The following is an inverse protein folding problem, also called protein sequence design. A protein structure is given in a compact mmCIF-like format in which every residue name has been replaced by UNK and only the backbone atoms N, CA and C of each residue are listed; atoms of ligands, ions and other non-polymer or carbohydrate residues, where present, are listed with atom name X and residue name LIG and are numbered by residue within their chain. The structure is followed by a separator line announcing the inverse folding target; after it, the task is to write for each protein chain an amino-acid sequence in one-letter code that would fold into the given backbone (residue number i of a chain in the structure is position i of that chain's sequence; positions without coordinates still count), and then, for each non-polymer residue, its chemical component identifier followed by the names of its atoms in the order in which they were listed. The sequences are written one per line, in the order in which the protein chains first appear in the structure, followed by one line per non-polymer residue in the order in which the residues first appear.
data_IF_610796634581
#
_entry.id   IF_610796634581
#
_cell.length_a   1.000
_cell.length_b   1.000
_cell.length_c   1.000
_cell.angle_alpha   90.00
_cell.angle_beta   90.00
_cell.angle_gamma   90.00
#
_symmetry.space_group_name_H-M   'P 1'
#
loop_
_entity.id
_entity.type
_entity.pdbx_description
1 polymer ?
#
# COMPACT_ATOMS: atom_id res chain seq x y z
N UNK A 1 -1.80 16.09 7.32
CA UNK A 1 -0.20 15.40 7.48
C UNK A 1 -0.07 14.21 6.64
N UNK A 2 1.47 14.07 5.75
CA UNK A 2 1.19 12.79 5.35
C UNK A 2 1.06 11.48 5.85
N UNK A 3 0.86 10.28 5.36
CA UNK A 3 0.56 9.12 6.14
C UNK A 3 1.07 8.10 5.07
N UNK A 4 1.98 7.33 4.86
CA UNK A 4 2.44 6.34 4.62
C UNK A 4 1.57 4.74 4.70
N UNK A 5 0.44 4.53 5.59
CA UNK A 5 -0.50 3.62 5.73
C UNK A 5 -2.00 4.07 5.77
N UNK A 6 -3.10 3.77 5.33
CA UNK A 6 -4.25 4.00 5.28
C UNK A 6 -5.18 2.61 6.12
N UNK A 7 -6.26 3.07 6.72
CA UNK A 7 -7.17 1.94 7.46
C UNK A 7 -8.06 1.72 6.06
N UNK A 8 -8.25 -0.01 5.64
CA UNK A 8 -9.26 -0.65 5.05
C UNK A 8 -9.95 -1.47 6.10
N UNK A 9 -10.94 -0.83 5.90
CA UNK A 9 -12.03 -1.60 7.10
C UNK A 9 -12.58 -2.87 6.27
N UNK A 10 -12.81 -4.16 6.53
CA UNK A 10 -13.62 -5.19 5.85
C UNK A 10 -14.45 -4.77 4.90
N UNK A 11 -14.59 -5.30 3.83
CA UNK A 11 -15.29 -5.32 2.42
C UNK A 11 -15.46 -3.77 2.31
N UNK A 12 -14.60 -3.19 2.58
CA UNK A 12 -14.92 -1.75 1.78
C UNK A 12 -13.68 -1.68 1.07
N UNK A 13 -14.42 -0.51 0.07
CA UNK A 13 -13.13 0.27 -0.73
C UNK A 13 -12.83 1.26 -0.28
N UNK A 14 -12.08 1.64 -0.47
CA UNK A 14 -11.36 3.27 -0.71
C UNK A 14 -10.28 3.64 -1.59
N UNK A 15 -10.50 5.04 -2.07
CA UNK A 15 -9.88 5.67 -3.16
C UNK A 15 -8.20 6.83 -2.25
N UNK A 16 -7.30 6.67 -2.82
CA UNK A 16 -6.49 8.34 -1.94
C UNK A 16 -5.37 8.48 -2.82
N UNK A 17 -4.54 9.06 -2.94
CA UNK A 17 -3.54 10.08 -3.86
C UNK A 17 -2.03 9.54 -3.58
N UNK A 18 -1.31 9.16 -4.28
CA UNK A 18 0.29 9.13 -4.26
C UNK A 18 0.83 9.99 -5.14
N UNK A 19 1.46 10.91 -4.40
CA UNK A 19 2.60 11.37 -5.42
C UNK A 19 4.15 10.58 -4.97
N UNK A 20 4.37 9.81 -5.92
CA UNK A 20 5.43 8.89 -6.23
C UNK A 20 7.06 9.98 -6.92
N UNK A 21 7.61 10.26 -5.84
CA UNK A 21 8.84 10.67 -6.41
C UNK A 21 10.37 10.29 -6.59
N UNK A 22 10.16 8.61 -6.35
CA UNK A 22 10.98 7.44 -6.78
C UNK A 22 10.61 7.37 -7.06
N UNK A 23 11.48 6.03 -8.66
CA UNK A 23 11.48 5.54 -9.45
C UNK A 23 11.86 4.09 -8.73
N UNK A 24 11.51 3.08 -9.46
CA UNK A 24 11.48 1.82 -9.05
C UNK A 24 10.58 0.55 -8.55
N UNK A 25 11.22 -0.05 -7.93
CA UNK A 25 9.65 -1.02 -7.22
C UNK A 25 9.88 -0.62 -5.69
N UNK A 26 8.32 -0.82 -5.32
CA UNK A 26 7.60 -0.28 -4.19
C UNK A 26 6.89 -1.46 -3.81
N UNK A 27 7.11 -1.31 -2.24
CA UNK A 27 6.18 -2.81 -1.27
C UNK A 27 5.05 -1.57 -0.88
N UNK A 28 4.11 -2.67 -1.13
CA UNK A 28 2.43 -2.38 -1.47
C UNK A 28 1.69 -3.58 -1.02
N UNK A 29 1.77 -3.37 0.48
CA UNK A 29 0.92 -4.56 1.25
C UNK A 29 -0.09 -4.02 2.63
N UNK A 30 -0.26 -5.12 3.16
CA UNK A 30 -1.20 -5.23 4.69
C UNK A 30 0.06 -4.62 5.32
N UNK A 31 -0.34 -4.46 6.15
CA UNK A 31 0.45 -3.63 7.70
C UNK A 31 0.39 -4.99 8.86
N UNK A 32 -1.05 -5.45 8.53
CA UNK A 32 -1.20 -7.05 9.78
C UNK A 32 -0.08 -8.14 9.55
N UNK A 33 0.95 -8.23 10.25
CA UNK A 33 1.81 -9.34 10.26
C UNK A 33 2.19 -10.88 9.47
N UNK A 34 0.61 -10.92 10.41
CA UNK A 34 -0.05 -12.48 9.89
C UNK A 34 -0.88 -12.68 8.55
N UNK A 35 -1.12 -10.85 7.96
CA UNK A 35 -1.58 -10.78 6.19
C UNK A 35 -0.52 -10.65 5.32
N UNK A 36 0.69 -10.39 5.38
CA UNK A 36 1.62 -9.94 4.77
C UNK A 36 2.22 -11.39 3.83
N UNK A 37 2.02 -12.27 3.91
CA UNK A 37 2.65 -13.86 3.32
C UNK A 37 1.89 -13.59 1.96
N UNK A 38 0.33 -13.33 2.15
CA UNK A 38 -0.65 -13.49 1.05
C UNK A 38 -0.96 -12.20 0.95
N UNK A 39 -0.23 -10.88 1.62
CA UNK A 39 -1.54 -9.96 0.67
C UNK A 39 -0.10 -8.73 0.52
N UNK A 40 1.07 -9.13 0.56
CA UNK A 40 2.43 -8.27 -0.68
C UNK A 40 2.38 -8.39 -2.06
N UNK A 41 2.51 -6.60 -2.54
CA UNK A 41 3.06 -6.60 -3.72
C UNK A 41 3.83 -6.14 -3.75
N UNK A 42 5.01 -6.07 -4.83
CA UNK A 42 5.56 -5.16 -5.43
C UNK A 42 4.69 -4.05 -6.81
N UNK A 43 4.32 -3.28 -6.72
CA UNK A 43 4.25 -1.88 -7.57
C UNK A 43 5.45 -1.19 -8.30
N UNK A 44 5.59 -0.76 -9.47
CA UNK A 44 6.88 -0.47 -10.47
C UNK A 44 6.50 0.71 -10.62
N UNK A 45 7.00 1.60 -10.37
CA UNK A 45 6.87 3.50 -10.65
C UNK A 45 8.05 3.87 -11.30
N UNK A 46 7.53 3.78 -12.65
CA UNK A 46 8.69 4.12 -14.12
C UNK A 46 8.37 5.46 -14.66
#
# INVERSE_FOLDING_TARGET
PRKHTVVVQPGAKISYLVSADAMGPWAYHCHLLYHMPAMFRKVVVG
#
